data_IF_034173148362
#
_entry.id   IF_034173148362
#
_cell.length_a   1.000
_cell.length_b   1.000
_cell.length_c   1.000
_cell.angle_alpha   90.00
_cell.angle_beta   90.00
_cell.angle_gamma   90.00
#
_symmetry.space_group_name_H-M   'P 1'
#
loop_
_entity.id
_entity.type
_entity.pdbx_description
1 polymer ?
#
# COMPACT_ATOMS: atom_id res chain seq x y z
N UNK A 1 -65.36 83.54 20.83
CA UNK A 1 -65.83 82.25 20.68
C UNK A 1 -64.98 80.93 20.30
N UNK A 2 -64.71 80.21 20.85
CA UNK A 2 -65.04 78.77 21.01
C UNK A 2 -63.19 78.32 20.37
N UNK A 3 -62.31 77.95 20.51
CA UNK A 3 -61.78 77.02 22.03
C UNK A 3 -61.90 75.60 20.62
N UNK A 4 -60.94 74.88 20.55
CA UNK A 4 -60.71 73.74 20.61
C UNK A 4 -58.87 73.55 20.90
N UNK A 5 -58.86 73.43 22.03
CA UNK A 5 -57.41 72.71 22.22
C UNK A 5 -57.39 71.21 22.22
N UNK A 6 -56.29 70.28 20.99
CA UNK A 6 -56.10 69.04 21.30
C UNK A 6 -54.69 68.99 20.97
N UNK A 7 -53.53 68.46 22.11
CA UNK A 7 -52.36 67.89 22.57
C UNK A 7 -52.27 67.04 22.39
N UNK A 8 -51.47 66.60 21.39
CA UNK A 8 -50.61 64.87 21.89
C UNK A 8 -49.11 64.93 21.77
N UNK A 9 -48.60 65.07 22.41
CA UNK A 9 -47.44 63.82 23.01
C UNK A 9 -46.90 63.49 21.75
N UNK A 10 -45.14 64.14 22.19
CA UNK A 10 -44.17 63.45 22.00
C UNK A 10 -44.00 61.84 21.55
N UNK A 11 -43.04 61.89 20.68
CA UNK A 11 -42.39 60.21 20.56
C UNK A 11 -41.33 60.45 20.37
N UNK A 12 -39.99 60.75 20.73
CA UNK A 12 -38.76 60.30 20.19
C UNK A 12 -38.62 59.06 19.45
N UNK A 13 -37.94 58.66 18.38
CA UNK A 13 -38.21 57.17 17.86
C UNK A 13 -36.48 57.59 17.00
N UNK A 14 -35.70 57.13 18.03
CA UNK A 14 -34.36 57.18 18.22
C UNK A 14 -34.10 55.67 16.77
N UNK A 15 -33.11 56.24 15.73
CA UNK A 15 -32.10 55.85 14.96
C UNK A 15 -31.20 54.84 15.80
N UNK A 16 -31.95 53.16 15.11
CA UNK A 16 -31.31 51.95 15.66
C UNK A 16 -30.57 51.37 14.09
N UNK A 17 -29.46 52.10 14.01
CA UNK A 17 -28.29 51.27 13.53
C UNK A 17 -28.06 50.00 13.98
N UNK A 18 -28.44 49.05 13.42
CA UNK A 18 -28.10 47.62 13.64
C UNK A 18 -27.17 47.24 12.94
N UNK A 19 -26.02 46.99 13.79
CA UNK A 19 -24.82 46.71 13.02
C UNK A 19 -24.59 45.35 12.20
N UNK A 20 -24.14 45.15 10.99
CA UNK A 20 -23.82 43.88 10.71
C UNK A 20 -22.39 43.32 11.19
N UNK A 21 -22.67 42.37 11.91
CA UNK A 21 -21.85 41.60 12.44
C UNK A 21 -21.19 40.70 11.23
N UNK A 22 -20.15 41.30 11.27
CA UNK A 22 -18.94 40.10 10.14
C UNK A 22 -18.53 39.35 11.25
N UNK A 23 -19.18 37.97 11.21
CA UNK A 23 -18.56 36.55 11.47
C UNK A 23 -17.11 36.50 11.03
N UNK A 24 -16.28 36.99 10.82
CA UNK A 24 -15.09 36.23 10.34
C UNK A 24 -14.82 34.57 11.19
N UNK A 25 -15.61 33.73 10.00
CA UNK A 25 -15.10 32.62 10.22
C UNK A 25 -13.81 32.33 10.08
N UNK A 26 -13.16 31.85 11.09
CA UNK A 26 -11.37 31.12 11.42
C UNK A 26 -12.34 30.28 10.34
N UNK A 27 -11.31 29.96 9.33
CA UNK A 27 -11.38 28.74 8.47
C UNK A 27 -9.61 28.43 9.16
N UNK A 28 -9.79 27.30 10.10
CA UNK A 28 -9.01 26.45 10.34
C UNK A 28 -8.53 25.88 9.18
N UNK A 29 -7.22 25.92 9.12
CA UNK A 29 -6.67 25.72 7.98
C UNK A 29 -6.28 24.21 8.20
N UNK A 30 -7.37 23.55 7.20
CA UNK A 30 -6.80 21.73 7.26
C UNK A 30 -5.17 21.64 7.11
N UNK A 31 -5.26 20.64 8.24
CA UNK A 31 -3.99 20.06 8.27
C UNK A 31 -3.94 19.26 7.90
N UNK A 32 -2.88 18.96 6.50
CA UNK A 32 -2.39 18.08 6.08
C UNK A 32 -0.77 17.26 6.45
N UNK A 33 -0.86 16.31 6.42
CA UNK A 33 1.24 16.08 6.33
C UNK A 33 1.41 15.16 5.34
N UNK A 34 2.39 15.98 4.67
CA UNK A 34 2.67 15.28 3.10
C UNK A 34 4.01 14.57 3.27
N UNK A 35 3.45 13.24 2.27
CA UNK A 35 4.89 12.28 2.47
C UNK A 35 5.29 12.09 1.13
N UNK A 36 6.39 12.53 0.44
CA UNK A 36 7.09 12.06 -0.57
C UNK A 36 7.65 11.24 -0.47
N UNK A 37 7.81 9.90 -1.23
CA UNK A 37 8.45 8.33 -1.02
C UNK A 37 8.78 8.62 -2.12
N UNK A 38 10.17 7.80 -2.49
CA UNK A 38 11.17 7.62 -3.64
C UNK A 38 12.05 6.85 -3.89
N UNK A 39 12.58 6.17 -4.48
CA UNK A 39 14.67 5.91 -5.12
C UNK A 39 15.17 6.82 -5.31
N UNK A 40 16.65 6.45 -5.36
CA UNK A 40 17.48 7.54 -6.40
C UNK A 40 17.29 7.23 -7.91
N UNK A 41 17.89 7.91 -8.24
CA UNK A 41 18.14 8.07 -10.23
C UNK A 41 19.14 7.22 -10.24
N UNK A 42 18.79 6.44 -11.47
CA UNK A 42 19.52 4.99 -11.81
C UNK A 42 19.69 4.03 -10.57
N UNK A 43 18.68 3.77 -9.84
CA UNK A 43 18.68 3.14 -8.94
C UNK A 43 19.15 1.41 -9.22
N UNK A 44 19.60 0.66 -8.65
CA UNK A 44 19.49 -1.19 -8.82
C UNK A 44 18.39 -1.46 -8.51
N UNK A 45 17.44 -1.68 -9.64
CA UNK A 45 16.41 -2.39 -8.79
C UNK A 45 16.13 -3.99 -9.94
N UNK A 46 16.22 -4.88 -9.65
CA UNK A 46 16.45 -6.26 -10.45
C UNK A 46 14.80 -6.91 -9.89
N UNK A 47 14.84 -8.20 -10.68
CA UNK A 47 13.76 -9.33 -10.73
C UNK A 47 14.83 -10.04 -9.93
N UNK A 48 13.59 -11.25 -9.86
CA UNK A 48 14.48 -12.48 -9.22
C UNK A 48 15.39 -13.27 -9.82
N UNK A 49 15.34 -12.28 -12.03
CA UNK A 49 16.58 -13.22 -12.32
C UNK A 49 17.96 -12.61 -12.47
N UNK A 50 18.15 -11.33 -11.51
CA UNK A 50 19.03 -10.39 -11.66
C UNK A 50 18.56 -9.36 -13.36
N UNK A 51 17.70 -9.53 -14.22
CA UNK A 51 17.29 -8.71 -14.81
C UNK A 51 16.48 -7.18 -14.38
N UNK A 52 16.92 -5.83 -14.95
CA UNK A 52 16.38 -4.90 -14.49
C UNK A 52 14.94 -4.48 -14.57
N UNK A 53 14.18 -4.35 -13.33
CA UNK A 53 12.76 -4.19 -13.30
C UNK A 53 12.30 -2.95 -14.79
N UNK A 54 11.41 -3.49 -15.35
CA UNK A 54 10.53 -3.22 -17.00
C UNK A 54 9.29 -2.33 -15.94
N UNK A 55 8.35 -2.32 -16.91
CA UNK A 55 7.30 -1.69 -16.78
C UNK A 55 6.08 -2.76 -16.42
N UNK A 56 6.29 -4.20 -16.21
CA UNK A 56 4.89 -4.69 -15.52
C UNK A 56 5.37 -4.68 -14.15
N UNK A 57 5.95 -3.65 -13.52
CA UNK A 57 6.52 -3.81 -12.07
C UNK A 57 5.17 -2.32 -11.46
N UNK A 58 5.20 -1.98 -10.36
CA UNK A 58 4.71 -0.81 -9.61
C UNK A 58 4.71 -0.94 -7.90
N UNK A 59 5.23 0.19 -7.72
CA UNK A 59 5.82 0.22 -5.95
C UNK A 59 4.59 0.91 -5.75
N UNK A 60 3.60 0.05 -4.55
CA UNK A 60 2.73 0.92 -3.41
C UNK A 60 3.10 1.41 -1.89
N UNK A 61 3.05 2.40 -1.31
CA UNK A 61 3.15 2.21 -0.11
C UNK A 61 2.01 2.36 0.73
N UNK A 62 1.93 1.38 1.32
CA UNK A 62 0.76 1.38 2.47
C UNK A 62 1.35 0.58 3.67
N UNK A 63 -0.13 0.01 4.21
CA UNK A 63 -0.46 -0.44 5.68
C UNK A 63 -0.79 -1.83 5.46
N UNK A 64 -0.19 -2.48 6.66
CA UNK A 64 -1.55 -3.69 7.17
C UNK A 64 -2.12 -3.45 7.73
N UNK A 65 -3.65 -4.21 7.68
CA UNK A 65 -4.56 -3.64 8.93
C UNK A 65 -4.61 -4.52 10.37
N UNK A 66 -4.82 -4.04 11.50
CA UNK A 66 -4.12 -3.97 12.68
C UNK A 66 -4.35 -5.60 12.98
N UNK A 67 -3.29 -6.24 13.50
CA UNK A 67 -3.61 -7.34 13.99
C UNK A 67 -3.10 -8.08 13.00
N UNK A 68 -2.91 -7.68 11.68
CA UNK A 68 -1.81 -8.44 10.51
C UNK A 68 -1.01 -8.42 10.85
N UNK A 69 0.53 -9.71 10.57
CA UNK A 69 2.00 -9.37 11.19
C UNK A 69 2.42 -10.08 9.66
N UNK A 70 2.58 -9.27 8.52
CA UNK A 70 3.43 -9.69 6.89
C UNK A 70 4.33 -11.31 7.15
N UNK A 71 4.60 -12.13 6.64
CA UNK A 71 5.65 -12.95 6.71
C UNK A 71 5.50 -13.62 5.30
N UNK A 72 6.45 -14.28 4.76
CA UNK A 72 6.77 -15.41 3.69
C UNK A 72 5.52 -16.37 3.80
N UNK A 73 5.68 -16.56 5.07
CA UNK A 73 4.61 -17.45 5.13
C UNK A 73 3.40 -17.48 4.80
N UNK A 74 2.67 -15.96 4.95
CA UNK A 74 0.98 -15.52 4.62
C UNK A 74 1.30 -14.79 3.70
N UNK A 75 1.89 -15.02 2.48
CA UNK A 75 1.74 -13.78 1.72
C UNK A 75 0.43 -14.28 0.60
N UNK A 76 0.14 -15.18 1.14
CA UNK A 76 -1.61 -15.76 0.30
C UNK A 76 -2.55 -14.63 0.67
N UNK A 77 -2.24 -14.14 2.25
CA UNK A 77 -3.26 -13.44 2.55
C UNK A 77 -2.78 -11.70 2.49
N UNK A 78 -2.15 -11.64 2.32
CA UNK A 78 -1.56 -10.03 1.90
C UNK A 78 -2.67 -9.07 1.37
N UNK A 79 -2.64 -9.24 -0.10
CA UNK A 79 -3.57 -8.16 -0.56
C UNK A 79 -4.99 -8.79 0.16
N UNK A 80 -5.47 -9.38 0.94
CA UNK A 80 -6.92 -8.87 1.62
C UNK A 80 -6.65 -8.17 2.88
N UNK A 81 -5.54 -8.05 3.61
CA UNK A 81 -4.85 -7.61 4.94
C UNK A 81 -4.68 -6.08 4.09
N UNK A 82 -3.76 -5.88 3.24
CA UNK A 82 -3.18 -4.34 2.67
C UNK A 82 -4.15 -3.33 2.25
N UNK A 83 -3.84 -1.82 2.95
CA UNK A 83 -5.06 -0.81 2.19
C UNK A 83 -3.28 0.08 2.18
N UNK A 84 -3.65 0.58 0.58
CA UNK A 84 -2.67 1.16 -0.42
C UNK A 84 -2.80 2.89 0.34
N UNK A 85 -2.19 3.51 0.58
CA UNK A 85 -2.05 5.17 0.62
C UNK A 85 -1.45 5.52 -0.12
N UNK A 86 -0.56 5.32 -1.56
CA UNK A 86 -0.23 6.03 -3.11
C UNK A 86 0.89 4.41 -3.24
N UNK A 87 0.11 4.85 -4.61
CA UNK A 87 1.19 4.12 -5.72
C UNK A 87 2.06 4.40 -6.90
N UNK A 88 3.17 4.54 -6.94
CA UNK A 88 3.98 4.84 -8.13
C UNK A 88 3.85 3.68 -9.40
N UNK A 89 3.81 3.52 -10.38
CA UNK A 89 3.85 2.78 -12.04
C UNK A 89 3.76 3.76 -13.15
N UNK A 90 4.27 2.99 -14.34
CA UNK A 90 4.55 3.65 -15.75
C UNK A 90 2.96 3.07 -16.48
N UNK A 91 2.21 4.39 -16.82
CA UNK A 91 1.05 3.66 -17.36
C UNK A 91 1.49 3.56 -18.95
N UNK A 92 2.32 4.43 -19.48
CA UNK A 92 2.77 4.61 -20.99
C UNK A 92 4.15 4.03 -21.49
N UNK A 93 3.99 2.81 -20.99
CA UNK A 93 5.77 1.98 -21.10
C UNK A 93 6.07 2.36 -22.30
N UNK A 94 6.12 2.79 -23.34
CA UNK A 94 6.69 2.75 -24.72
C UNK A 94 7.00 4.07 -24.91
N UNK A 95 7.03 5.21 -24.15
CA UNK A 95 7.19 6.53 -24.26
C UNK A 95 7.74 6.99 -23.40
N UNK A 96 9.70 7.06 -23.97
CA UNK A 96 10.46 7.42 -22.62
C UNK A 96 10.54 8.63 -22.01
N UNK A 97 9.94 9.84 -22.69
CA UNK A 97 9.96 10.93 -22.71
C UNK A 97 8.49 11.63 -22.24
N UNK A 98 7.46 10.60 -21.54
CA UNK A 98 5.99 11.09 -21.56
C UNK A 98 5.77 12.13 -20.42
N UNK A 99 6.48 12.06 -19.83
CA UNK A 99 6.85 12.90 -18.37
C UNK A 99 5.93 11.63 -17.46
N UNK A 100 5.72 10.77 -17.22
CA UNK A 100 4.49 9.88 -16.08
C UNK A 100 4.48 10.50 -14.78
N UNK A 101 3.22 11.24 -14.76
CA UNK A 101 2.63 11.21 -13.64
C UNK A 101 2.60 10.74 -12.96
N UNK A 102 2.87 9.44 -12.55
CA UNK A 102 2.58 8.32 -11.71
C UNK A 102 3.69 7.59 -11.61
N UNK A 103 5.22 8.00 -11.68
CA UNK A 103 5.91 8.11 -11.28
C UNK A 103 6.76 7.12 -10.90
N UNK A 104 6.43 5.87 -11.63
CA UNK A 104 7.66 5.15 -11.99
C UNK A 104 8.71 5.55 -13.75
N UNK A 105 9.84 5.59 -13.76
CA UNK A 105 10.64 5.80 -14.66
C UNK A 105 11.59 4.65 -15.05
N UNK A 106 10.93 3.42 -16.50
CA UNK A 106 11.72 2.63 -16.34
C UNK A 106 13.21 2.98 -17.03
N UNK A 107 13.51 4.04 -17.77
CA UNK A 107 14.89 4.56 -18.67
C UNK A 107 15.76 4.62 -17.45
N UNK A 108 15.07 5.60 -16.80
CA UNK A 108 16.12 6.13 -15.55
C UNK A 108 16.56 4.79 -14.80
N UNK A 109 15.44 3.86 -14.00
CA UNK A 109 15.08 3.17 -13.20
C UNK A 109 15.00 4.01 -11.61
N UNK A 110 14.34 4.81 -11.53
CA UNK A 110 14.09 5.49 -10.40
C UNK A 110 11.93 5.53 -10.37
N UNK A 111 11.50 5.34 -8.79
CA UNK A 111 10.03 5.62 -8.57
C UNK A 111 10.35 6.68 -7.52
N UNK A 112 8.98 7.82 -7.56
CA UNK A 112 8.85 9.10 -6.96
C UNK A 112 7.13 8.96 -6.98
N UNK A 113 6.42 9.13 -5.63
CA UNK A 113 5.15 9.30 -5.33
C UNK A 113 5.10 10.40 -4.37
N UNK A 114 4.14 10.49 -4.18
CA UNK A 114 3.86 11.84 -2.96
C UNK A 114 2.06 11.62 -3.16
N UNK A 115 1.70 11.41 -1.36
CA UNK A 115 0.18 11.69 -0.79
C UNK A 115 0.28 12.72 0.10
N UNK A 116 -0.46 12.99 0.98
CA UNK A 116 -0.94 14.04 1.44
C UNK A 116 -2.21 13.09 3.14
N UNK A 117 -1.95 12.85 4.32
CA UNK A 117 -2.66 12.44 4.93
C UNK A 117 -3.52 13.60 5.39
N UNK A 118 -4.73 13.97 5.05
CA UNK A 118 -5.88 14.71 5.12
C UNK A 118 -6.39 14.97 6.67
N UNK A 119 -6.85 15.59 7.58
CA UNK A 119 -7.81 16.12 8.71
C UNK A 119 -9.28 14.33 8.15
N UNK A 120 -8.65 13.64 8.97
CA UNK A 120 -9.71 12.27 9.58
C UNK A 120 -8.64 11.01 9.26
N UNK A 121 -7.70 10.84 8.97
CA UNK A 121 -6.55 10.02 8.24
C UNK A 121 -6.81 9.61 6.87
N UNK A 122 -7.47 10.09 6.06
CA UNK A 122 -7.57 9.78 4.43
C UNK A 122 -6.29 10.44 3.55
N UNK A 123 -5.87 9.63 2.73
CA UNK A 123 -4.81 9.46 1.83
C UNK A 123 -5.10 10.48 0.54
N UNK A 124 -4.62 11.58 0.38
CA UNK A 124 -5.35 12.55 -0.82
C UNK A 124 -4.80 11.68 -2.36
N UNK A 125 -3.98 10.45 -2.41
CA UNK A 125 -4.02 9.58 -3.65
C UNK A 125 -4.71 9.18 -4.14
N UNK A 126 -5.26 9.75 -5.64
CA UNK A 126 -6.31 8.80 -6.25
C UNK A 126 -5.93 7.08 -6.35
N UNK A 127 -4.82 6.60 -6.00
CA UNK A 127 -4.73 5.28 -5.95
C UNK A 127 -5.14 4.66 -4.51
N UNK A 128 -5.40 5.76 -3.52
CA UNK A 128 -5.31 5.12 -1.79
C UNK A 128 -6.48 4.36 -1.65
N UNK A 129 -6.91 3.17 -0.58
CA UNK A 129 -8.16 2.54 -0.52
C UNK A 129 -9.05 4.38 0.13
N UNK A 130 -9.98 4.22 -0.83
CA UNK A 130 -10.75 5.73 -0.15
C UNK A 130 -11.50 5.94 0.57
N UNK A 131 -11.89 4.29 1.45
CA UNK A 131 -12.91 4.36 2.61
C UNK A 131 -12.28 4.30 3.69
N UNK A 132 -10.55 4.11 3.63
CA UNK A 132 -9.71 3.55 4.89
C UNK A 132 -9.22 5.05 5.30
N UNK A 133 -9.27 4.98 6.73
CA UNK A 133 -8.71 5.71 7.53
C UNK A 133 -7.40 5.73 8.04
N UNK A 134 -6.28 5.85 7.75
CA UNK A 134 -5.04 5.44 8.55
C UNK A 134 -4.39 5.58 9.52
N UNK A 135 -4.48 5.12 10.46
CA UNK A 135 -4.08 5.62 11.77
C UNK A 135 -2.69 5.91 11.65
N UNK A 136 -2.25 7.18 12.41
CA UNK A 136 -1.30 7.88 12.35
C UNK A 136 -0.14 7.21 13.63
N UNK A 137 1.08 6.91 13.52
CA UNK A 137 1.96 5.51 14.05
C UNK A 137 1.95 4.23 13.13
N UNK A 138 0.76 4.31 12.07
CA UNK A 138 1.30 3.03 11.86
C UNK A 138 2.17 2.23 10.99
N UNK A 139 2.92 0.83 11.11
CA UNK A 139 4.22 1.26 10.19
C UNK A 139 3.70 1.12 9.09
N UNK A 140 3.85 1.77 7.99
CA UNK A 140 4.08 1.91 6.34
C UNK A 140 4.97 0.69 5.69
N UNK A 141 4.92 0.18 4.89
CA UNK A 141 5.23 -0.92 4.01
C UNK A 141 5.59 -0.28 2.20
N UNK A 142 6.88 -0.70 1.96
CA UNK A 142 6.78 -0.59 0.24
C UNK A 142 6.63 -2.04 -0.37
N UNK A 143 5.75 -2.08 -1.07
CA UNK A 143 4.85 -3.26 -1.58
C UNK A 143 5.46 -3.19 -3.16
N UNK A 144 6.22 -4.23 -3.74
CA UNK A 144 7.19 -3.82 -5.29
C UNK A 144 6.24 -5.05 -5.57
N UNK A 145 5.98 -4.64 -6.91
CA UNK A 145 5.05 -6.49 -7.31
C UNK A 145 4.86 -6.45 -9.17
N UNK A 146 5.03 -6.93 -9.56
CA UNK A 146 4.51 -7.60 -11.28
C UNK A 146 2.89 -7.64 -11.51
N UNK A 147 2.25 -8.36 -10.26
CA UNK A 147 0.91 -8.50 -9.73
C UNK A 147 0.52 -9.20 -8.71
N UNK A 148 -0.15 -8.64 -8.06
CA UNK A 148 -1.19 -8.99 -6.61
C UNK A 148 -1.55 -10.39 -6.72
N UNK A 149 -1.98 -10.28 -8.08
CA UNK A 149 -2.88 -12.48 -8.59
C UNK A 149 -1.39 -13.77 -8.25
N UNK A 150 -2.21 -14.60 -7.25
CA UNK A 150 -1.70 -15.60 -6.96
C UNK A 150 -1.75 -16.51 -7.86
N UNK A 151 -2.00 -16.49 -9.54
CA UNK A 151 -2.09 -17.61 -10.06
C UNK A 151 -0.87 -18.23 -11.53
N UNK A 152 -0.05 -17.09 -11.13
CA UNK A 152 0.98 -17.50 -12.15
C UNK A 152 2.78 -17.52 -10.98
N UNK A 153 3.78 -17.63 -11.21
CA UNK A 153 5.08 -17.15 -10.57
C UNK A 153 4.98 -15.84 -10.89
N UNK A 154 4.81 -15.17 -9.68
CA UNK A 154 4.81 -13.81 -9.80
C UNK A 154 6.09 -12.93 -8.86
N UNK A 155 6.46 -11.77 -9.29
CA UNK A 155 7.93 -11.49 -8.37
C UNK A 155 7.65 -10.10 -7.23
N UNK A 156 7.76 -10.45 -6.38
CA UNK A 156 7.29 -9.77 -5.32
C UNK A 156 8.38 -9.07 -4.04
N UNK A 157 8.38 -7.95 -3.56
CA UNK A 157 9.06 -7.51 -2.62
C UNK A 157 8.32 -6.66 -1.63
N UNK A 158 8.95 -6.96 -0.20
CA UNK A 158 8.05 -6.28 0.43
C UNK A 158 9.10 -5.50 1.91
N UNK A 159 9.14 -5.03 1.73
CA UNK A 159 10.47 -3.95 2.74
C UNK A 159 9.78 -2.91 3.71
N UNK A 160 10.08 -2.29 4.95
CA UNK A 160 9.81 -1.46 5.46
C UNK A 160 11.07 -0.85 6.25
N UNK A 161 11.13 0.59 6.71
CA UNK A 161 11.95 1.12 7.82
C UNK A 161 11.14 1.02 9.31
N UNK A 162 11.76 -0.33 9.77
CA UNK A 162 11.17 -0.94 11.25
C UNK A 162 10.97 0.22 12.07
N UNK A 163 10.06 0.03 13.51
CA UNK A 163 10.15 0.42 14.40
C UNK A 163 10.69 -0.40 15.52
N UNK A 164 12.48 0.38 15.49
CA UNK A 164 13.08 -0.19 17.33
C UNK A 164 13.03 1.17 17.57
N UNK A 165 13.15 0.63 18.73
CA UNK A 165 13.34 1.29 20.15
C UNK A 165 14.18 2.39 20.32
N UNK A 166 15.64 2.23 19.62
CA UNK A 166 16.30 3.49 19.18
C UNK A 166 16.35 4.28 17.59
N UNK A 167 14.81 3.86 16.81
CA UNK A 167 14.89 4.00 15.19
C UNK A 167 13.66 4.68 15.35
N UNK A 168 12.78 5.57 16.17
CA UNK A 168 11.89 6.15 16.14
C UNK A 168 11.85 7.51 15.32
N UNK A 169 12.86 8.08 15.35
CA UNK A 169 12.31 9.37 14.44
C UNK A 169 12.88 9.03 12.64
N UNK A 170 12.90 7.91 12.50
CA UNK A 170 13.33 7.69 11.30
C UNK A 170 12.45 6.78 10.36
N UNK A 171 11.84 6.07 11.84
CA UNK A 171 10.84 4.56 10.82
C UNK A 171 9.54 5.33 9.63
N UNK A 172 9.59 4.11 9.13
CA UNK A 172 8.15 4.86 8.08
C UNK A 172 6.87 4.51 8.89
N UNK A 173 6.65 5.45 9.09
CA UNK A 173 5.18 5.39 9.95
C UNK A 173 4.30 6.38 9.60
N UNK A 174 3.25 6.09 9.35
CA UNK A 174 2.32 7.00 8.75
C UNK A 174 1.97 8.20 9.64
N UNK A 175 2.42 9.40 9.02
CA UNK A 175 1.84 10.33 10.09
C UNK A 175 0.58 10.89 10.33
N UNK A 176 0.66 11.61 11.86
CA UNK A 176 -0.92 12.58 12.02
C UNK A 176 -0.87 13.11 10.95
N UNK A 177 -2.23 14.01 10.57
CA UNK A 177 -2.19 14.73 9.95
C UNK A 177 -1.69 16.28 10.19
N UNK A 178 -0.82 16.54 11.19
CA UNK A 178 -0.73 17.92 11.44
C UNK A 178 0.75 17.95 11.47
N UNK A 179 1.65 16.52 11.09
CA UNK A 179 3.30 16.24 11.21
C UNK A 179 3.91 16.95 10.27
N UNK A 180 3.47 17.77 9.63
CA UNK A 180 4.37 18.22 8.61
C UNK A 180 4.58 17.57 7.16
N UNK A 181 5.76 18.10 6.68
CA UNK A 181 6.40 17.27 5.47
C UNK A 181 7.25 15.81 5.68
N UNK A 182 7.63 15.24 5.77
CA UNK A 182 8.29 13.62 5.49
C UNK A 182 8.79 13.06 4.08
N UNK A 183 9.90 12.88 4.65
CA UNK A 183 10.51 11.99 2.76
C UNK A 183 10.98 10.35 3.43
N UNK A 184 10.60 9.71 2.66
CA UNK A 184 11.01 8.17 2.97
C UNK A 184 11.63 8.01 1.90
N UNK A 185 13.27 7.05 1.31
CA UNK A 185 13.72 7.36 0.92
C UNK A 185 13.98 5.73 0.59
N UNK A 186 14.10 4.84 -0.27
CA UNK A 186 14.59 3.46 -0.07
C UNK A 186 15.34 3.15 0.18
N UNK A 187 16.47 3.81 0.49
CA UNK A 187 17.89 4.09 1.29
C UNK A 187 17.68 3.16 2.37
N UNK A 188 16.73 3.90 3.15
CA UNK A 188 16.06 3.74 4.44
C UNK A 188 15.92 2.65 5.21
N UNK A 189 15.16 2.07 3.92
CA UNK A 189 14.38 0.23 4.27
C UNK A 189 15.48 -0.34 4.74
N UNK A 190 15.23 -0.63 5.95
CA UNK A 190 16.09 -1.68 6.81
C UNK A 190 15.52 -3.20 7.18
N UNK A 191 14.60 -3.06 6.81
CA UNK A 191 13.73 -4.65 7.40
C UNK A 191 12.99 -4.67 5.95
N UNK A 192 13.45 -6.68 5.29
CA UNK A 192 12.70 -7.23 4.37
C UNK A 192 12.15 -8.25 4.70
N UNK A 193 11.39 -8.66 4.22
CA UNK A 193 9.84 -9.03 4.72
C UNK A 193 9.89 -9.90 3.70
N UNK A 194 10.08 -9.60 2.55
CA UNK A 194 10.38 -11.01 1.11
C UNK A 194 10.68 -10.09 0.14
N UNK A 195 11.75 -10.75 -0.99
CA UNK A 195 12.68 -10.26 -1.78
C UNK A 195 13.63 -9.74 -1.06
N UNK A 196 14.72 -8.83 -2.17
CA UNK A 196 15.50 -8.16 -0.87
C UNK A 196 15.46 -6.66 -1.23
N UNK A 197 16.25 -5.44 -0.39
CA UNK A 197 16.95 -4.66 -0.42
C UNK A 197 18.05 -4.02 0.49
N UNK A 198 18.49 -2.52 -0.38
CA UNK A 198 19.95 -2.42 0.27
C UNK A 198 21.06 -3.32 0.58
N UNK A 199 21.24 -4.24 -0.63
CA UNK A 199 21.94 -5.48 -0.62
C UNK A 199 21.43 -6.52 0.62
N UNK A 200 20.56 -6.51 0.69
CA UNK A 200 20.51 -7.48 1.70
C UNK A 200 19.37 -8.61 1.48
N UNK A 201 19.45 -9.66 1.42
CA UNK A 201 18.36 -10.81 1.05
C UNK A 201 17.43 -11.20 2.21
N UNK A 202 16.05 -11.10 1.47
CA UNK A 202 15.11 -11.67 2.42
C UNK A 202 14.77 -12.72 2.12
N UNK A 203 13.21 -13.68 2.23
CA UNK A 203 12.78 -14.90 1.82
C UNK A 203 12.39 -14.32 0.30
N UNK A 204 11.85 -15.63 -0.22
CA UNK A 204 11.48 -15.85 -1.69
C UNK A 204 12.28 -16.82 -2.59
N UNK A 205 12.32 -16.88 -3.60
CA UNK A 205 13.22 -17.85 -4.57
C UNK A 205 13.75 -16.24 -5.90
N UNK A 206 15.18 -16.65 -5.76
CA UNK A 206 15.68 -15.75 -6.96
C UNK A 206 16.99 -16.81 -7.60
N UNK A 207 17.11 -16.44 -8.53
CA UNK A 207 18.03 -17.38 -9.58
C UNK A 207 19.64 -16.76 -9.15
N UNK A 208 19.15 -15.24 -9.60
CA UNK A 208 20.54 -14.48 -9.16
C UNK A 208 20.92 -13.88 -8.24
N UNK A 209 21.71 -13.53 -7.33
CA UNK A 209 22.28 -12.67 -6.16
C UNK A 209 22.92 -11.47 -7.00
N UNK A 210 22.28 -10.41 -7.24
CA UNK A 210 23.23 -9.16 -7.38
C UNK A 210 24.18 -8.95 -6.56
N UNK A 211 25.45 -8.61 -7.12
CA UNK A 211 26.83 -8.48 -5.85
C UNK A 211 26.52 -6.74 -5.12
N UNK A 212 25.62 -5.79 -5.80
CA UNK A 212 24.64 -4.73 -5.33
C UNK A 212 23.71 -4.26 -6.02
N UNK A 213 22.72 -3.99 -5.26
CA UNK A 213 21.71 -3.84 -5.77
C UNK A 213 20.87 -2.62 -4.89
N UNK A 214 19.83 -2.15 -4.68
CA UNK A 214 19.02 -1.23 -3.96
C UNK A 214 17.39 -2.06 -3.50
N UNK A 215 16.65 -2.55 -4.29
CA UNK A 215 15.89 -3.43 -4.40
C UNK A 215 15.61 -4.91 -4.87
N UNK A 216 15.65 -6.14 -4.52
CA UNK A 216 15.11 -7.50 -5.35
C UNK A 216 14.02 -7.78 -5.19
N UNK A 217 13.29 -8.24 -6.77
CA UNK A 217 11.83 -8.66 -6.21
C UNK A 217 12.37 -10.32 -6.36
N UNK A 218 11.56 -10.91 -5.27
CA UNK A 218 11.69 -12.68 -5.69
C UNK A 218 10.48 -13.13 -6.18
N UNK A 219 10.79 -14.18 -6.42
CA UNK A 219 9.61 -15.22 -7.29
C UNK A 219 8.65 -15.61 -5.99
N UNK A 220 7.28 -15.75 -5.97
CA UNK A 220 6.19 -16.06 -5.08
C UNK A 220 6.16 -17.65 -5.59
N UNK A 221 6.02 -18.55 -4.61
CA UNK A 221 5.89 -19.90 -4.93
C UNK A 221 4.66 -19.50 -4.00
N UNK A 222 3.56 -19.36 -5.12
CA UNK A 222 2.38 -20.32 -4.65
C UNK A 222 2.18 -21.80 -4.14
N UNK A 223 2.00 -21.84 -2.89
CA UNK A 223 1.49 -23.89 -3.12
C UNK A 223 0.79 -23.99 -4.32
N UNK A 224 0.87 -24.40 -4.69
CA UNK A 224 -0.01 -25.00 -6.17
C UNK A 224 -0.64 -26.20 -5.18
N UNK A 225 -2.14 -26.22 -5.00
CA UNK A 225 -3.02 -27.47 -4.28
C UNK A 225 -2.85 -28.53 -4.93
N UNK A 226 -1.71 -29.42 -4.71
CA UNK A 226 -1.44 -30.91 -5.57
C UNK A 226 -2.54 -31.09 -5.67
N UNK A 227 -3.00 -31.75 -7.16
CA UNK A 227 -4.20 -32.61 -7.05
C UNK A 227 -4.32 -33.82 -6.40
N UNK A 228 -4.49 -33.96 -5.20
CA UNK A 228 -5.05 -35.03 -4.54
C UNK A 228 -4.09 -36.33 -4.54
N UNK A 229 -3.01 -36.29 -4.04
CA UNK A 229 -2.16 -37.45 -3.76
C UNK A 229 -3.05 -38.53 -2.79
N UNK A 230 -4.24 -37.91 -2.39
CA UNK A 230 -5.32 -38.47 -1.19
C UNK A 230 -6.12 -38.99 -2.19
N UNK A 231 -6.48 -38.64 -3.53
CA UNK A 231 -7.32 -39.13 -4.93
C UNK A 231 -5.93 -40.69 -5.78
N UNK A 232 -5.28 -40.39 -5.75
CA UNK A 232 -4.30 -41.47 -6.05
C UNK A 232 -3.93 -42.45 -5.18
N UNK A 233 -3.89 -42.36 -3.91
CA UNK A 233 -3.99 -43.39 -2.61
C UNK A 233 -5.51 -44.01 -2.39
N UNK A 234 -6.35 -43.03 -2.81
CA UNK A 234 -7.64 -44.07 -3.05
C UNK A 234 -7.85 -44.58 -4.00
N UNK A 235 -7.83 -43.97 -4.48
CA UNK A 235 -7.62 -45.06 -6.49
C UNK A 235 -6.81 -46.36 -6.62
N UNK A 236 -5.61 -46.10 -5.73
CA UNK A 236 -4.88 -47.58 -5.98
C UNK A 236 -5.15 -48.57 -4.72
N UNK A 237 -6.06 -48.11 -3.41
CA UNK A 237 -6.31 -48.77 -2.60
C UNK A 237 -7.60 -49.39 -2.72
N UNK A 238 -8.82 -48.79 -3.83
CA UNK A 238 -9.91 -48.64 -4.76
C UNK A 238 -9.70 -49.94 -5.54
N UNK A 239 -8.89 -50.00 -6.50
CA UNK A 239 -8.02 -51.02 -7.41
C UNK A 239 -7.41 -52.36 -6.49
N UNK A 240 -7.17 -51.59 -5.63
CA UNK A 240 -6.53 -53.29 -4.41
C UNK A 240 -7.18 -54.37 -3.92
N UNK A 241 -8.42 -53.53 -3.61
CA UNK A 241 -9.61 -53.67 -3.16
C UNK A 241 -10.52 -54.67 -3.77
N UNK A 242 -10.93 -54.38 -5.54
CA UNK A 242 -11.30 -54.82 -6.20
C UNK A 242 -10.51 -56.27 -7.18
N UNK A 243 -9.24 -55.72 -7.19
CA UNK A 243 -8.64 -57.05 -7.25
C UNK A 243 -8.35 -58.69 -6.23
N UNK A 244 -8.42 -57.78 -5.17
CA UNK A 244 -8.65 -59.77 -3.75
C UNK A 244 -10.05 -59.81 -3.93
N UNK A 245 -11.18 -59.45 -4.09
CA UNK A 245 -12.36 -59.46 -4.60
C UNK A 245 -12.95 -60.61 -5.47
N UNK A 246 -11.92 -60.58 -7.04
CA UNK A 246 -11.98 -61.01 -8.02
C UNK A 246 -11.45 -62.55 -8.40
N UNK A 247 -10.33 -62.64 -6.97
CA UNK A 247 -9.78 -63.87 -6.79
C UNK A 247 -10.30 -64.96 -6.48
N UNK A 248 -11.03 -64.23 -5.15
CA UNK A 248 -12.11 -65.01 -4.48
C UNK A 248 -13.07 -65.94 -4.89
N UNK A 249 -13.64 -65.45 -5.80
CA UNK A 249 -14.71 -66.17 -6.24
C UNK A 249 -13.89 -67.32 -7.40
N UNK A 250 -13.36 -67.29 -8.17
CA UNK A 250 -12.48 -67.94 -8.78
C UNK A 250 -12.16 -69.48 -8.22
N UNK A 251 -11.99 -69.59 -7.06
CA UNK A 251 -11.99 -70.39 -5.96
C UNK A 251 -13.21 -71.35 -5.13
N UNK A 252 -14.27 -71.34 -6.01
CA UNK A 252 -15.52 -72.05 -5.70
C UNK A 252 -15.95 -72.24 -7.36
N UNK A 253 -15.51 -73.44 -7.48
CA UNK A 253 -15.71 -73.96 -8.62
C UNK A 253 -15.71 -75.83 -8.02
#
# INVERSE_FOLDING_TARGET
MISKISSQRTRCKSWLLGGLFCAVACVAQSQAAGVTWSSQYQDRLFDSGGGVLDTQFSFEVGIFLPGFTPTASNVDLWESNWRTLDRAYDPTPEDPNDGDPEGWNVPEQFFVGYYQIEAGGYSSSPDADPLYAFPGGAQAYLWVYDSKSLDAPREWALLTDGITADNLADAWVVPDADAGSLEWYLEDLDVVIYGGGNDLQGPGGYTLDPVVFSLQTHSVAVPVPEPGSALLVGLTLGLAALLRRRGLSAARG
#
